data_IF_475552022856
#
_entry.id   IF_475552022856
#
_cell.length_a   1.000
_cell.length_b   1.000
_cell.length_c   1.000
_cell.angle_alpha   90.00
_cell.angle_beta   90.00
_cell.angle_gamma   90.00
#
_symmetry.space_group_name_H-M   'P 1'
#
loop_
_entity.id
_entity.type
_entity.pdbx_description
1 polymer ?
#
# COMPACT_ATOMS: atom_id res chain seq x y z
N UNK A 1 23.69 -0.31 67.77
CA UNK A 1 24.69 0.14 66.46
C UNK A 1 24.82 -0.85 65.73
N UNK A 2 24.40 -1.18 64.67
CA UNK A 2 23.76 -0.98 63.53
C UNK A 2 22.27 -2.18 62.77
N UNK A 3 21.08 -1.40 62.06
CA UNK A 3 20.79 -2.39 60.87
C UNK A 3 21.48 -3.05 60.46
N UNK A 4 21.28 -4.05 59.25
CA UNK A 4 20.43 -3.92 57.86
C UNK A 4 20.23 -5.46 57.83
N UNK A 5 18.58 -5.37 57.59
CA UNK A 5 17.74 -6.31 57.31
C UNK A 5 17.71 -6.96 55.86
N UNK A 6 17.70 -8.11 55.49
CA UNK A 6 17.02 -8.49 54.32
C UNK A 6 17.07 -7.65 52.93
N UNK A 7 17.25 -8.56 51.99
CA UNK A 7 16.73 -8.07 50.93
C UNK A 7 17.09 -9.42 49.81
N UNK A 8 16.24 -10.50 50.04
CA UNK A 8 15.69 -11.09 49.04
C UNK A 8 15.68 -10.97 47.79
N UNK A 9 16.00 -11.11 46.73
CA UNK A 9 16.07 -10.85 45.06
C UNK A 9 14.62 -11.33 44.63
N UNK A 10 13.39 -10.63 44.57
CA UNK A 10 12.39 -11.09 43.99
C UNK A 10 12.72 -10.88 42.50
N UNK A 11 12.84 -11.93 41.53
CA UNK A 11 12.47 -11.64 40.24
C UNK A 11 11.01 -12.25 40.29
N UNK A 12 11.09 -10.69 39.09
CA UNK A 12 9.71 -10.37 38.75
C UNK A 12 9.50 -11.60 37.28
N UNK A 13 8.76 -12.12 37.38
CA UNK A 13 8.35 -13.24 36.15
C UNK A 13 7.19 -12.29 35.89
N UNK A 14 7.21 -11.29 34.27
CA UNK A 14 6.34 -10.85 34.36
C UNK A 14 5.64 -12.25 33.36
N UNK A 15 4.74 -12.33 33.90
CA UNK A 15 3.45 -13.24 33.16
C UNK A 15 2.38 -12.25 32.64
N UNK A 16 2.82 -12.45 30.97
CA UNK A 16 1.68 -11.73 30.23
C UNK A 16 0.74 -12.86 29.97
N UNK A 17 -0.24 -12.48 31.10
CA UNK A 17 -1.76 -12.97 31.26
C UNK A 17 -2.04 -12.81 28.93
N UNK A 18 -2.62 -13.86 28.86
CA UNK A 18 -3.10 -13.91 27.16
C UNK A 18 -4.44 -13.77 27.52
N UNK A 19 -5.10 -12.73 28.50
CA UNK A 19 -6.57 -12.68 27.84
C UNK A 19 -7.12 -13.03 26.78
N UNK A 20 -7.85 -14.10 26.81
CA UNK A 20 -8.84 -14.40 25.35
C UNK A 20 -9.91 -13.66 25.27
N UNK A 21 -9.40 -12.80 24.77
CA UNK A 21 -10.36 -12.02 23.68
C UNK A 21 -11.64 -13.00 23.21
N UNK A 22 -12.84 -13.05 23.96
CA UNK A 22 -13.96 -13.77 23.06
C UNK A 22 -14.12 -13.05 21.47
N UNK A 23 -13.65 -13.58 20.48
CA UNK A 23 -14.34 -13.12 19.30
C UNK A 23 -15.52 -13.20 19.19
N UNK A 24 -15.88 -11.80 19.43
CA UNK A 24 -17.04 -11.52 18.97
C UNK A 24 -16.90 -11.36 17.19
N UNK A 25 -17.55 -12.57 16.65
CA UNK A 25 -17.85 -12.12 15.23
C UNK A 25 -18.21 -10.92 14.77
N UNK A 26 -17.34 -9.46 14.73
CA UNK A 26 -18.14 -9.07 14.25
C UNK A 26 -16.72 -8.49 13.21
N UNK A 27 -16.80 -8.71 11.82
CA UNK A 27 -15.74 -7.29 11.21
C UNK A 27 -16.21 -7.79 9.56
N UNK A 28 -16.79 -6.94 9.01
CA UNK A 28 -16.28 -6.33 7.61
C UNK A 28 -14.76 -6.22 7.89
N UNK A 29 -14.10 -7.12 7.00
CA UNK A 29 -12.82 -6.89 6.94
C UNK A 29 -12.47 -5.83 5.95
N UNK A 30 -11.98 -4.86 6.31
CA UNK A 30 -11.30 -3.73 5.67
C UNK A 30 -9.96 -4.55 5.21
N UNK A 31 -9.89 -5.02 4.02
CA UNK A 31 -8.93 -5.75 3.67
C UNK A 31 -7.69 -4.67 2.67
N UNK A 32 -6.75 -4.50 3.15
CA UNK A 32 -5.40 -3.72 2.41
C UNK A 32 -4.77 -4.55 1.91
N UNK A 33 -4.24 -3.54 0.63
CA UNK A 33 -3.28 -4.07 -0.15
C UNK A 33 -2.24 -3.18 -0.36
N UNK A 34 -0.99 -3.68 -0.68
CA UNK A 34 0.10 -3.02 -1.35
C UNK A 34 -0.07 -3.47 -2.87
N UNK A 35 0.31 -2.24 -3.96
CA UNK A 35 1.04 -2.96 -5.29
C UNK A 35 2.05 -1.63 -5.84
N UNK A 36 2.43 -2.56 -6.43
CA UNK A 36 3.74 -2.15 -7.54
C UNK A 36 3.36 -1.71 -8.75
N UNK A 37 3.78 -0.54 -9.30
CA UNK A 37 3.93 -0.64 -10.86
C UNK A 37 5.34 -0.91 -11.44
N UNK A 38 5.31 -1.42 -12.32
CA UNK A 38 7.08 -2.08 -12.54
C UNK A 38 6.87 -1.88 -14.90
N UNK A 39 7.08 -0.53 -14.86
CA UNK A 39 7.35 -0.33 -16.46
C UNK A 39 8.79 0.21 -16.85
N UNK A 40 9.14 -0.01 -17.92
CA UNK A 40 10.37 0.37 -18.09
C UNK A 40 10.50 2.13 -17.90
N UNK A 41 9.78 2.67 -18.24
CA UNK A 41 10.02 3.95 -17.71
C UNK A 41 9.17 4.87 -16.41
N UNK A 42 8.06 4.38 -15.99
CA UNK A 42 7.48 4.42 -14.56
C UNK A 42 7.40 3.42 -13.33
N UNK A 43 8.19 3.36 -12.29
CA UNK A 43 7.64 2.87 -11.78
C UNK A 43 7.00 3.26 -10.39
N UNK A 44 6.59 2.59 -9.82
CA UNK A 44 5.95 2.95 -8.70
C UNK A 44 5.41 2.37 -7.45
N UNK A 45 5.07 3.01 -6.46
CA UNK A 45 4.02 1.94 -4.97
C UNK A 45 2.77 2.83 -4.72
N UNK A 46 1.82 1.59 -4.15
CA UNK A 46 0.69 2.22 -3.76
C UNK A 46 0.08 0.93 -2.77
N UNK A 47 -0.90 1.90 -2.22
CA UNK A 47 -1.61 1.30 -1.22
C UNK A 47 -3.23 1.24 -1.55
N UNK A 48 -4.06 0.46 -1.51
CA UNK A 48 -5.59 0.58 -0.83
C UNK A 48 -6.05 -0.68 -0.20
N UNK A 49 -7.63 -0.15 0.11
CA UNK A 49 -8.12 -0.79 1.13
C UNK A 49 -10.01 -0.70 0.17
N UNK A 50 -10.32 -1.70 0.43
CA UNK A 50 -11.65 -1.94 0.33
C UNK A 50 -12.43 -2.43 1.46
N UNK A 51 -13.45 -2.87 1.43
CA UNK A 51 -14.45 -3.93 1.77
C UNK A 51 -15.20 -5.23 1.39
N UNK A 52 -14.54 -6.37 1.96
CA UNK A 52 -14.80 -7.20 1.01
C UNK A 52 -15.67 -7.79 1.37
N UNK A 53 -17.20 -7.17 2.36
CA UNK A 53 -18.25 -7.71 2.31
C UNK A 53 -19.16 -6.82 0.87
N UNK A 54 -18.66 -5.68 0.44
CA UNK A 54 -19.17 -5.24 -0.69
C UNK A 54 -19.00 -5.54 -2.44
N UNK A 55 -18.11 -6.66 -2.52
CA UNK A 55 -18.40 -6.72 -3.66
C UNK A 55 -19.89 -7.34 -4.45
N UNK A 56 -19.83 -7.20 -5.36
CA UNK A 56 -21.22 -7.08 -6.46
C UNK A 56 -21.39 -8.61 -6.03
N UNK A 57 -22.61 -8.75 -6.82
CA UNK A 57 -23.23 -10.52 -6.74
C UNK A 57 -22.83 -10.57 -8.39
N UNK A 58 -22.16 -10.10 -9.40
CA UNK A 58 -22.21 -10.45 -10.41
C UNK A 58 -21.24 -11.82 -11.07
N UNK A 59 -21.03 -11.94 -12.44
CA UNK A 59 -19.79 -13.03 -12.76
C UNK A 59 -18.56 -12.64 -12.61
N UNK A 60 -18.41 -11.08 -12.46
CA UNK A 60 -16.92 -10.62 -11.85
C UNK A 60 -17.26 -9.93 -10.96
N UNK A 61 -17.12 -10.39 -10.08
CA UNK A 61 -17.27 -9.75 -8.68
C UNK A 61 -16.50 -8.23 -8.78
N UNK A 62 -17.20 -7.06 -8.14
CA UNK A 62 -16.46 -5.93 -8.17
C UNK A 62 -17.03 -5.43 -6.71
N UNK A 63 -15.73 -4.46 -5.88
CA UNK A 63 -15.51 -3.80 -4.56
C UNK A 63 -15.12 -2.15 -4.86
N UNK A 64 -15.51 -1.67 -4.59
CA UNK A 64 -15.42 0.01 -4.37
C UNK A 64 -14.42 0.16 -3.33
N UNK A 65 -13.28 0.99 -4.25
CA UNK A 65 -12.23 1.08 -3.02
C UNK A 65 -12.13 2.52 -2.29
N UNK A 66 -12.18 2.34 -0.60
CA UNK A 66 -12.56 3.12 0.11
C UNK A 66 -11.14 3.95 0.07
N UNK A 67 -9.74 3.77 -0.01
CA UNK A 67 -8.95 4.64 0.10
C UNK A 67 -8.23 4.24 -1.22
N UNK A 68 -7.40 4.60 -1.48
CA UNK A 68 -6.06 4.60 -2.43
C UNK A 68 -5.00 5.83 -2.22
N UNK A 69 -3.77 5.19 -2.68
CA UNK A 69 -2.67 6.29 -2.24
C UNK A 69 -1.49 5.54 -3.02
N UNK A 70 -1.47 6.02 -4.32
CA UNK A 70 -0.14 5.91 -5.44
C UNK A 70 0.57 6.93 -5.28
N UNK A 71 2.24 6.83 -5.48
CA UNK A 71 2.87 7.45 -5.85
C UNK A 71 4.36 6.70 -6.95
N UNK A 72 4.81 7.53 -7.83
CA UNK A 72 5.66 7.12 -8.72
C UNK A 72 6.75 7.35 -8.16
N UNK A 73 7.87 6.44 -8.30
CA UNK A 73 9.35 6.40 -8.22
C UNK A 73 10.05 7.86 -8.58
N UNK A 74 10.78 8.29 -7.50
CA UNK A 74 11.56 9.71 -8.25
C UNK A 74 10.68 11.14 -7.64
N UNK A 75 9.22 10.57 -7.91
CA UNK A 75 8.10 11.86 -7.49
C UNK A 75 7.64 12.07 -6.28
N UNK A 76 7.13 13.35 -6.09
CA UNK A 76 6.33 13.72 -5.31
C UNK A 76 4.71 13.66 -5.18
N UNK A 77 4.40 13.78 -6.59
CA UNK A 77 3.03 13.92 -6.80
C UNK A 77 2.33 12.59 -6.46
N UNK A 78 1.22 12.60 -5.41
CA UNK A 78 0.27 11.39 -5.08
C UNK A 78 -0.89 11.45 -5.57
N UNK A 79 -1.32 10.46 -5.95
CA UNK A 79 -2.43 10.06 -6.49
C UNK A 79 -3.50 9.43 -5.93
N UNK A 80 -4.68 9.39 -5.63
CA UNK A 80 -5.78 8.94 -4.88
C UNK A 80 -6.58 8.58 -5.71
N UNK A 81 -7.85 7.90 -4.81
CA UNK A 81 -8.73 7.53 -5.48
C UNK A 81 -9.88 8.44 -5.98
N UNK A 82 -9.97 9.72 -5.72
CA UNK A 82 -10.18 10.73 -6.22
C UNK A 82 -9.68 11.38 -7.46
N UNK A 83 -8.57 10.87 -7.78
CA UNK A 83 -8.34 11.09 -9.27
C UNK A 83 -8.49 10.28 -10.31
N UNK A 84 -9.40 9.09 -10.02
CA UNK A 84 -9.95 8.41 -11.16
C UNK A 84 -10.61 9.12 -11.92
N UNK A 85 -10.59 8.94 -13.43
CA UNK A 85 -11.65 9.89 -14.86
C UNK A 85 -13.18 9.77 -13.94
N UNK A 86 -13.46 8.32 -13.73
CA UNK A 86 -14.67 8.01 -13.49
C UNK A 86 -15.46 8.16 -11.81
N UNK A 87 -14.36 8.77 -10.61
CA UNK A 87 -15.02 8.94 -9.88
C UNK A 87 -16.16 9.76 -9.49
N UNK A 88 -16.81 9.19 -8.47
CA UNK A 88 -16.94 8.60 -7.60
C UNK A 88 -17.11 7.06 -7.59
N UNK A 89 -17.37 6.26 -9.08
CA UNK A 89 -17.75 4.87 -9.11
C UNK A 89 -16.74 4.24 -9.61
N UNK A 90 -15.35 4.63 -9.35
CA UNK A 90 -13.80 4.23 -10.05
C UNK A 90 -13.10 5.14 -8.63
N UNK A 91 -11.97 4.47 -7.98
CA UNK A 91 -11.52 3.07 -8.94
C UNK A 91 -11.87 1.71 -8.19
N UNK A 92 -12.00 0.63 -8.38
CA UNK A 92 -12.77 -0.59 -7.93
C UNK A 92 -11.80 -1.53 -8.08
N UNK A 93 -11.76 -2.53 -7.03
CA UNK A 93 -11.56 -4.26 -7.49
C UNK A 93 -11.76 -5.36 -8.06
N UNK A 94 -11.55 -5.79 -8.93
CA UNK A 94 -12.11 -6.96 -9.13
C UNK A 94 -11.49 -7.96 -8.48
N UNK A 95 -12.39 -9.09 -8.35
CA UNK A 95 -11.74 -10.66 -7.68
C UNK A 95 -12.08 -11.49 -9.19
N UNK A 96 -10.52 -12.03 -9.70
CA UNK A 96 -10.18 -12.88 -10.46
C UNK A 96 -10.85 -14.12 -10.02
N UNK A 97 -11.57 -15.02 -9.48
CA UNK A 97 -11.52 -16.18 -8.64
C UNK A 97 -11.32 -17.34 -9.37
N UNK A 98 -11.62 -17.43 -10.73
CA UNK A 98 -12.08 -18.36 -12.06
C UNK A 98 -11.60 -19.31 -12.66
N UNK A 99 -9.98 -18.88 -12.88
CA UNK A 99 -8.79 -19.96 -13.09
C UNK A 99 -7.93 -20.57 -12.43
N UNK A 100 -7.21 -20.17 -11.32
CA UNK A 100 -6.35 -20.79 -10.65
C UNK A 100 -6.82 -21.05 -8.87
N UNK A 101 -8.61 -21.30 -8.81
CA UNK A 101 -8.81 -21.57 -7.68
C UNK A 101 -8.28 -21.25 -6.36
N UNK A 102 -7.65 -19.81 -6.78
CA UNK A 102 -6.87 -18.75 -6.02
C UNK A 102 -7.59 -17.40 -6.12
N UNK A 103 -8.39 -16.65 -5.56
CA UNK A 103 -8.73 -15.43 -5.58
C UNK A 103 -7.74 -14.60 -5.89
N UNK A 104 -7.62 -14.02 -6.95
CA UNK A 104 -6.65 -12.65 -7.88
C UNK A 104 -7.66 -11.45 -7.48
N UNK A 105 -6.77 -10.33 -7.00
CA UNK A 105 -7.32 -9.46 -6.81
C UNK A 105 -6.45 -8.66 -7.99
N UNK A 106 -7.25 -7.61 -8.54
CA UNK A 106 -7.06 -6.85 -9.59
C UNK A 106 -7.42 -5.20 -9.42
N UNK A 107 -6.84 -3.97 -9.28
CA UNK A 107 -7.48 -2.96 -9.22
C UNK A 107 -7.58 -2.66 -10.86
N UNK A 108 -9.11 -1.46 -11.32
CA UNK A 108 -9.42 -1.07 -11.96
C UNK A 108 -9.11 0.57 -11.34
N UNK A 109 -8.00 1.27 -12.39
CA UNK A 109 -7.84 3.04 -11.93
C UNK A 109 -7.16 3.16 -12.93
N UNK A 110 -7.84 4.29 -13.39
CA UNK A 110 -7.24 5.39 -14.93
C UNK A 110 -7.52 6.70 -14.32
N UNK A 111 -6.31 7.74 -14.52
CA UNK A 111 -5.87 8.69 -14.04
C UNK A 111 -5.15 9.50 -15.22
N UNK A 112 -5.16 11.14 -15.06
CA UNK A 112 -4.16 11.49 -15.65
C UNK A 112 -3.06 12.17 -15.43
N UNK A 113 -1.79 12.21 -15.92
CA UNK A 113 -0.19 12.97 -15.26
C UNK A 113 -0.59 14.09 -14.65
N UNK A 114 -0.39 14.95 -13.34
CA UNK A 114 -0.84 15.69 -12.90
C UNK A 114 0.62 16.61 -12.90
N UNK A 115 1.37 16.71 -13.41
CA UNK A 115 2.58 17.01 -13.60
C UNK A 115 2.98 17.50 -14.77
N UNK A 116 2.51 17.35 -15.78
CA UNK A 116 2.20 17.65 -17.08
C UNK A 116 1.11 18.05 -17.65
N UNK A 117 0.28 18.93 -17.31
CA UNK A 117 -1.04 19.37 -17.63
C UNK A 117 -1.02 19.63 -18.82
N UNK A 118 -0.05 20.48 -20.23
CA UNK A 118 0.09 20.51 -21.34
C UNK A 118 0.37 19.40 -22.09
N UNK A 119 0.71 18.69 -21.68
CA UNK A 119 0.76 16.77 -22.60
C UNK A 119 0.65 15.84 -21.95
N UNK A 120 -1.07 16.03 -21.16
CA UNK A 120 -1.33 15.06 -20.27
C UNK A 120 -0.79 13.60 -20.97
N UNK A 121 -0.49 12.58 -19.81
CA UNK A 121 -0.25 11.43 -19.70
C UNK A 121 -1.87 10.94 -19.39
N UNK A 122 -2.10 9.80 -19.77
CA UNK A 122 -3.29 8.89 -19.05
C UNK A 122 -2.81 7.54 -18.93
N UNK A 123 -2.53 6.94 -17.29
CA UNK A 123 -2.31 5.79 -16.75
C UNK A 123 -3.20 5.04 -16.41
N UNK A 124 -3.24 3.86 -17.02
CA UNK A 124 -4.53 2.93 -16.19
C UNK A 124 -3.40 1.92 -16.16
N UNK A 125 -4.42 1.00 -14.59
CA UNK A 125 -4.38 -0.18 -14.06
C UNK A 125 -5.78 -1.14 -14.42
N UNK A 126 -5.32 -1.64 -14.93
CA UNK A 126 -6.42 -2.93 -15.29
C UNK A 126 -6.11 -4.36 -14.98
N UNK A 127 -6.16 -4.65 -13.61
CA UNK A 127 -6.13 -6.02 -12.88
C UNK A 127 -4.14 -6.22 -13.26
N UNK A 128 -3.27 -7.01 -13.42
CA UNK A 128 -1.74 -6.73 -13.52
C UNK A 128 -1.38 -5.95 -14.61
N UNK A 129 -2.33 -4.90 -15.48
CA UNK A 129 -1.63 -4.56 -16.38
C UNK A 129 -1.79 -3.15 -16.09
N UNK A 130 -0.30 -2.20 -16.30
CA UNK A 130 -0.50 -0.93 -16.15
C UNK A 130 0.23 -0.71 -17.94
N UNK A 131 -0.51 0.68 -18.49
CA UNK A 131 -0.74 1.02 -19.55
C UNK A 131 -0.52 2.46 -19.56
N UNK A 132 0.13 3.26 -20.57
CA UNK A 132 0.73 4.62 -20.71
C UNK A 132 0.44 4.81 -22.07
N UNK A 133 -1.12 6.52 -21.88
CA UNK A 133 -1.40 6.43 -23.04
C UNK A 133 -1.57 7.66 -23.43
N UNK A 134 -1.31 8.67 -24.33
CA UNK A 134 -1.04 9.60 -24.73
C UNK A 134 -2.80 10.41 -24.54
N UNK A 135 -2.55 11.18 -23.78
CA UNK A 135 -4.67 11.99 -23.30
C UNK A 135 -4.08 13.22 -24.83
N UNK A 136 -3.51 13.52 -25.17
CA UNK A 136 -3.53 14.66 -26.60
C UNK A 136 -3.87 13.27 -27.97
N UNK A 137 -3.22 12.16 -28.05
CA UNK A 137 -3.59 11.44 -29.38
C UNK A 137 -4.38 10.50 -29.04
N UNK A 138 -5.63 10.53 -29.12
CA UNK A 138 -6.59 9.57 -29.19
C UNK A 138 -6.26 8.26 -28.30
N UNK A 139 -5.48 8.61 -27.33
CA UNK A 139 -5.44 8.01 -26.24
C UNK A 139 -4.29 6.88 -26.63
N UNK A 140 -3.72 6.96 -27.54
CA UNK A 140 -2.26 6.29 -28.34
C UNK A 140 -1.78 5.46 -27.18
N UNK A 141 -1.44 4.55 -27.55
CA UNK A 141 -0.24 3.65 -26.01
C UNK A 141 0.86 3.73 -26.30
N UNK A 142 1.69 4.77 -25.71
CA UNK A 142 3.17 4.85 -25.61
C UNK A 142 3.97 4.22 -24.55
N UNK A 143 3.44 3.34 -23.50
CA UNK A 143 3.89 2.16 -22.67
C UNK A 143 3.07 1.24 -22.07
N UNK A 144 3.98 0.23 -21.63
CA UNK A 144 3.09 -0.46 -20.92
C UNK A 144 4.21 -1.35 -19.58
N UNK A 145 3.14 -2.28 -18.73
CA UNK A 145 4.27 -2.16 -17.70
C UNK A 145 2.88 -3.29 -17.10
N UNK A 146 3.73 -3.63 -15.97
CA UNK A 146 3.19 -4.92 -15.08
C UNK A 146 2.31 -4.27 -14.01
N UNK A 147 1.22 -5.16 -13.12
CA UNK A 147 0.84 -4.48 -11.40
C UNK A 147 1.37 -5.63 -10.73
N UNK A 148 1.75 -5.69 -9.50
CA UNK A 148 1.68 -7.06 -8.43
C UNK A 148 1.25 -6.68 -7.22
N UNK A 149 0.54 -7.25 -6.62
CA UNK A 149 -0.16 -6.97 -5.30
C UNK A 149 -0.04 -7.81 -4.54
N UNK A 150 0.41 -7.29 -3.23
CA UNK A 150 0.51 -8.18 -1.89
C UNK A 150 -0.60 -7.53 -1.12
N UNK A 151 -1.35 -8.47 -0.35
CA UNK A 151 -2.30 -8.57 0.93
C UNK A 151 -1.33 -8.16 2.00
N UNK A 152 -1.67 -6.59 2.63
CA UNK A 152 -1.08 -5.81 3.38
C UNK A 152 -1.87 -6.90 5.00
N UNK A 153 -1.33 -7.77 6.29
CA UNK A 153 -2.01 -8.32 6.83
C UNK A 153 -2.39 -7.35 8.40
N UNK A 154 -3.55 -7.23 8.54
CA UNK A 154 -4.29 -6.41 9.72
C UNK A 154 -3.50 -6.59 10.78
N UNK A 155 -3.41 -5.25 11.10
CA UNK A 155 -2.35 -5.35 12.64
C UNK A 155 -0.68 -5.19 12.23
N UNK A 156 -0.38 -4.77 10.50
CA UNK A 156 0.67 -3.60 10.11
C UNK A 156 0.29 -2.60 10.48
N UNK A 157 0.19 -1.88 11.12
CA UNK A 157 -0.61 -0.22 11.18
C UNK A 157 0.62 0.76 10.89
N UNK A 158 -0.07 1.08 9.92
CA UNK A 158 0.81 2.50 9.39
C UNK A 158 1.40 3.19 9.88
N UNK A 159 2.52 2.80 11.33
CA UNK A 159 3.02 3.25 12.06
C UNK A 159 4.83 2.18 11.68
N UNK A 160 4.53 0.78 10.95
CA UNK A 160 5.48 0.32 10.87
C UNK A 160 6.33 0.48 9.98
N UNK A 161 5.39 1.14 8.71
CA UNK A 161 6.19 1.94 7.40
C UNK A 161 6.99 2.60 7.51
N UNK A 162 6.62 4.15 8.20
CA UNK A 162 6.94 5.00 9.16
C UNK A 162 8.11 4.65 9.84
N UNK A 163 8.30 4.03 10.33
CA UNK A 163 9.53 3.32 11.01
C UNK A 163 11.10 3.04 10.50
N UNK A 164 10.33 2.35 9.20
CA UNK A 164 11.87 1.55 8.71
C UNK A 164 12.01 2.71 7.89
N UNK A 165 11.29 3.82 7.46
CA UNK A 165 12.30 5.09 6.67
C UNK A 165 13.10 6.03 7.80
N UNK A 166 12.24 6.08 8.77
CA UNK A 166 13.45 6.75 9.98
C UNK A 166 14.61 5.68 9.64
N UNK A 167 14.87 4.85 10.45
CA UNK A 167 15.90 3.92 10.43
C UNK A 167 16.97 4.55 9.75
N UNK A 168 16.40 3.76 8.45
CA UNK A 168 17.42 3.94 6.98
C UNK A 168 17.78 5.65 7.17
N UNK A 169 16.98 6.50 7.04
CA UNK A 169 17.94 8.01 7.15
C UNK A 169 18.41 7.99 8.45
N UNK A 170 18.46 7.49 9.50
CA UNK A 170 19.34 7.67 10.49
C UNK A 170 20.72 7.22 10.58
N UNK A 171 20.58 5.84 10.05
CA UNK A 171 21.91 5.33 9.37
C UNK A 171 22.51 5.26 8.61
N UNK A 172 22.19 6.27 7.17
CA UNK A 172 22.40 6.91 6.11
C UNK A 172 23.33 8.52 6.97
N UNK A 173 22.72 9.30 7.77
CA UNK A 173 23.33 10.57 7.92
C UNK A 173 24.38 10.14 9.03
N UNK A 174 24.66 9.30 9.64
CA UNK A 174 25.68 8.83 10.36
C UNK A 174 26.44 7.82 9.79
N UNK A 175 26.43 7.21 8.81
CA UNK A 175 27.34 7.13 7.94
C UNK A 175 28.34 8.35 6.94
N UNK A 176 27.66 9.47 6.27
CA UNK A 176 28.15 10.62 6.32
C UNK A 176 28.92 11.65 6.60
N UNK A 177 28.21 11.33 8.27
CA UNK A 177 29.29 12.62 8.94
C UNK A 177 30.32 11.72 10.08
N UNK A 178 30.86 10.54 9.60
CA UNK A 178 32.11 9.96 10.23
C UNK A 178 32.97 9.81 8.75
N UNK A 179 33.14 10.58 7.57
CA UNK A 179 34.04 10.74 6.76
C UNK A 179 34.40 12.23 6.33
N UNK A 180 34.82 12.68 7.49
CA UNK A 180 35.91 13.70 7.58
C UNK A 180 35.93 14.04 9.45
N UNK A 181 37.12 13.27 9.05
CA UNK A 181 38.32 13.64 10.08
C UNK A 181 39.51 12.80 9.50
N UNK A 182 40.63 13.31 9.74
CA UNK A 182 41.84 12.79 9.49
C UNK A 182 42.25 12.53 7.68
N UNK A 183 43.25 13.34 7.22
CA UNK A 183 44.45 14.44 7.50
C UNK A 183 44.07 15.93 7.04
#
# INVERSE_FOLDING_TARGET
MKLFSKLAIATATLTIGFATISTQTVSAAIVNYSFTVDSPTKKGQGFFSFDNETFSNDSIPEALVQSLTFQFDGDSTIYTEQDDLAYPFFPVIISTTYLTGKPTIGLSYSFYDKINPSDPLLYEIVGNNFTILSGTDNNTEIGFGSVAYSQVPEGASLSGVMLTFSLAYLLKKKSRSRKRVKI
#
